data_IF_252356329834
#
_entry.id   IF_252356329834
#
_cell.length_a   1.000
_cell.length_b   1.000
_cell.length_c   1.000
_cell.angle_alpha   90.00
_cell.angle_beta   90.00
_cell.angle_gamma   90.00
#
_symmetry.space_group_name_H-M   'P 1'
#
loop_
_entity.id
_entity.type
_entity.pdbx_description
1 polymer ?
#
# COMPACT_ATOMS: atom_id res chain seq x y z
N UNK A 1 3.40 30.45 -7.08
CA UNK A 1 3.03 29.80 -5.77
C UNK A 1 3.73 28.28 -5.93
N UNK A 2 4.25 27.21 -5.88
CA UNK A 2 4.69 25.95 -6.13
C UNK A 2 3.46 25.47 -5.47
N UNK A 3 2.85 24.77 -6.45
CA UNK A 3 1.71 23.38 -6.34
C UNK A 3 2.37 22.66 -4.74
N UNK A 4 1.64 22.42 -3.91
CA UNK A 4 2.05 21.36 -2.95
C UNK A 4 1.80 19.94 -3.35
N UNK A 5 3.23 19.48 -3.69
CA UNK A 5 3.14 18.04 -3.68
C UNK A 5 2.21 17.06 -3.28
N UNK A 6 1.65 16.28 -3.33
CA UNK A 6 1.17 15.36 -2.38
C UNK A 6 1.13 14.16 -3.12
N UNK A 7 1.79 13.08 -2.16
CA UNK A 7 2.15 11.43 -2.85
C UNK A 7 1.70 10.58 -1.91
N UNK A 8 1.37 9.41 -2.43
CA UNK A 8 1.18 8.42 -1.22
C UNK A 8 1.98 7.22 -1.97
N UNK A 9 2.74 6.79 -1.39
CA UNK A 9 3.48 5.49 -1.73
C UNK A 9 4.12 4.71 -0.45
N UNK A 10 3.61 3.08 -1.52
CA UNK A 10 3.78 2.01 -0.51
C UNK A 10 4.86 1.28 -0.86
N UNK A 11 5.98 1.01 0.03
CA UNK A 11 7.39 0.62 -0.38
C UNK A 11 7.90 -0.79 -0.16
N UNK A 12 8.34 -1.24 -0.85
CA UNK A 12 9.05 -2.36 -0.83
C UNK A 12 10.14 -2.40 0.47
N UNK A 13 9.45 -2.97 1.61
CA UNK A 13 10.31 -3.42 2.34
C UNK A 13 10.00 -4.69 2.89
N UNK A 14 11.06 -5.92 3.14
CA UNK A 14 10.98 -6.94 3.37
C UNK A 14 10.33 -6.98 4.47
N UNK A 15 9.60 -8.00 5.11
CA UNK A 15 8.97 -8.30 6.46
C UNK A 15 7.97 -6.80 7.02
N UNK A 16 8.43 -6.18 6.18
CA UNK A 16 7.11 -4.73 6.95
C UNK A 16 6.18 -4.35 6.22
N UNK A 17 5.13 -3.90 6.55
CA UNK A 17 4.47 -2.89 5.59
C UNK A 17 4.61 -1.28 5.90
N UNK A 18 5.21 -0.63 4.74
CA UNK A 18 5.26 0.66 4.89
C UNK A 18 4.44 1.53 4.06
N UNK A 19 3.49 2.12 4.32
CA UNK A 19 3.15 3.56 4.13
C UNK A 19 3.33 4.75 4.03
N UNK A 20 3.79 5.76 3.26
CA UNK A 20 4.26 7.39 3.67
C UNK A 20 2.86 8.23 2.62
N UNK A 21 2.52 8.97 3.09
CA UNK A 21 1.97 10.35 2.76
C UNK A 21 2.56 11.39 3.07
N UNK A 22 3.03 12.03 1.70
CA UNK A 22 3.36 13.02 2.10
C UNK A 22 2.42 14.05 1.51
N UNK A 23 2.46 15.54 2.13
CA UNK A 23 2.14 16.71 1.96
C UNK A 23 3.07 17.58 1.82
N UNK A 24 3.69 18.26 0.82
CA UNK A 24 4.58 19.59 0.95
C UNK A 24 5.78 18.69 1.15
N UNK A 25 6.34 19.28 2.72
CA UNK A 25 7.58 19.17 3.26
C UNK A 25 7.19 18.51 4.74
N UNK A 26 5.98 17.49 4.82
CA UNK A 26 5.49 16.91 5.99
C UNK A 26 4.99 15.26 5.40
N UNK A 27 5.88 14.72 6.35
CA UNK A 27 5.66 12.97 5.90
C UNK A 27 4.90 12.49 7.17
N UNK A 28 3.88 11.62 6.87
CA UNK A 28 3.50 10.52 7.79
C UNK A 28 3.08 9.38 6.93
N UNK A 29 4.49 8.33 7.89
CA UNK A 29 4.87 7.17 7.99
C UNK A 29 4.21 6.19 8.40
N UNK A 30 3.23 5.37 8.21
CA UNK A 30 2.58 4.32 8.50
C UNK A 30 3.17 3.13 8.40
N UNK A 31 3.58 2.68 9.31
CA UNK A 31 3.94 0.92 9.46
C UNK A 31 3.36 0.18 9.62
N UNK A 32 4.22 -1.20 10.45
CA UNK A 32 4.10 -2.42 11.58
C UNK A 32 5.05 -2.41 12.13
N UNK A 33 6.20 -1.68 11.49
CA UNK A 33 7.33 -1.71 12.48
C UNK A 33 8.39 -0.48 12.60
N UNK A 34 8.66 0.85 13.03
CA UNK A 34 9.25 1.52 12.45
C UNK A 34 10.85 1.26 12.95
N UNK A 35 11.19 0.95 13.39
CA UNK A 35 12.75 0.24 13.51
C UNK A 35 13.42 -0.14 12.35
N UNK A 36 12.11 -1.05 11.24
CA UNK A 36 12.79 -1.31 10.27
C UNK A 36 12.68 -0.64 9.06
N UNK A 37 12.23 0.04 8.86
CA UNK A 37 11.98 1.34 8.18
C UNK A 37 12.80 2.98 8.50
N UNK A 38 13.42 2.80 9.59
CA UNK A 38 13.97 4.06 10.08
C UNK A 38 15.14 4.31 8.85
N UNK A 39 15.94 3.47 8.35
CA UNK A 39 16.96 4.44 7.77
C UNK A 39 15.99 4.55 6.41
N UNK A 40 15.62 3.88 5.56
CA UNK A 40 14.82 4.45 4.33
C UNK A 40 14.26 5.56 4.61
N UNK A 41 13.55 5.89 5.56
CA UNK A 41 12.76 6.79 5.94
C UNK A 41 13.90 8.22 5.80
N UNK A 42 14.78 8.35 6.77
CA UNK A 42 15.60 9.21 7.05
C UNK A 42 16.76 9.74 5.15
N UNK A 43 16.76 8.18 4.64
CA UNK A 43 17.44 8.75 3.37
C UNK A 43 16.23 9.29 2.12
N UNK A 44 15.01 9.46 2.64
CA UNK A 44 14.03 9.61 1.84
C UNK A 44 13.72 11.31 2.23
N UNK A 45 13.42 11.66 3.31
CA UNK A 45 13.66 12.67 4.10
C UNK A 45 14.57 14.11 3.61
N UNK A 46 15.79 13.32 3.77
CA UNK A 46 16.82 14.27 2.68
C UNK A 46 16.64 14.35 1.50
N UNK A 47 16.54 13.44 0.55
CA UNK A 47 15.90 13.35 -0.83
C UNK A 47 14.98 14.28 -1.27
N UNK A 48 13.93 14.21 -0.30
CA UNK A 48 12.92 14.95 -0.67
C UNK A 48 12.27 16.35 0.09
N UNK A 49 13.60 16.69 0.35
CA UNK A 49 13.26 18.40 1.92
C UNK A 49 12.39 17.86 2.79
N UNK A 50 12.06 16.67 3.50
CA UNK A 50 10.80 17.10 4.37
C UNK A 50 11.53 17.15 5.75
N UNK A 51 11.09 18.09 6.40
CA UNK A 51 11.42 18.88 7.77
C UNK A 51 10.46 18.39 8.58
N UNK A 52 9.29 17.56 8.35
CA UNK A 52 8.21 16.90 9.43
C UNK A 52 8.14 15.85 8.81
N UNK A 53 8.38 14.54 9.83
CA UNK A 53 8.08 13.12 9.72
C UNK A 53 7.15 12.98 10.98
N UNK A 54 6.13 12.21 10.86
CA UNK A 54 5.16 11.74 12.16
C UNK A 54 4.97 10.19 11.48
N UNK A 55 5.58 9.36 12.94
CA UNK A 55 5.43 7.94 12.73
C UNK A 55 3.20 7.26 13.26
N UNK A 56 2.82 6.18 12.51
CA UNK A 56 2.24 6.36 12.68
C UNK A 56 1.35 4.56 12.52
N UNK A 57 0.90 3.78 13.22
CA UNK A 57 0.15 2.67 13.47
C UNK A 57 -0.14 2.45 11.96
N UNK A 58 -0.17 1.12 11.08
CA UNK A 58 -0.65 0.98 9.92
C UNK A 58 -1.95 0.49 10.10
N UNK A 59 -3.16 1.45 9.43
CA UNK A 59 -4.06 0.79 9.80
C UNK A 59 -4.85 0.18 8.25
N UNK A 60 -5.84 -0.43 8.49
CA UNK A 60 -6.46 -1.50 7.89
C UNK A 60 -7.31 -0.54 6.48
N UNK A 61 -7.32 0.95 6.47
CA UNK A 61 -7.59 1.35 5.38
C UNK A 61 -7.28 3.08 5.24
N UNK A 62 -7.57 3.53 4.07
CA UNK A 62 -7.38 5.40 4.15
C UNK A 62 -8.07 5.51 3.00
N UNK A 63 -8.10 7.22 3.19
CA UNK A 63 -8.94 7.82 1.77
C UNK A 63 -8.23 8.83 2.20
N UNK A 64 -7.54 9.33 0.70
CA UNK A 64 -6.52 10.42 0.22
C UNK A 64 -7.00 10.90 -1.33
N UNK A 65 -7.94 11.92 -0.49
CA UNK A 65 -8.69 12.53 -1.59
C UNK A 65 -10.07 11.77 -1.84
N UNK A 66 -9.95 11.47 -3.30
CA UNK A 66 -11.22 10.26 -4.46
C UNK A 66 -10.88 9.15 -3.98
N UNK A 67 -9.13 8.61 -3.52
CA UNK A 67 -8.73 7.97 -3.73
C UNK A 67 -8.97 6.65 -2.49
N UNK A 68 -9.55 5.25 -2.00
CA UNK A 68 -9.57 5.23 -1.52
C UNK A 68 -8.69 3.51 -1.48
N UNK A 69 -7.84 3.37 -0.34
CA UNK A 69 -7.21 1.72 -0.19
C UNK A 69 -7.16 1.20 1.19
N UNK A 70 -7.54 0.29 0.86
CA UNK A 70 -7.70 -1.31 1.74
C UNK A 70 -6.51 -1.80 2.10
N UNK A 71 -6.13 -1.69 3.45
CA UNK A 71 -5.36 -2.97 3.49
C UNK A 71 -5.65 -4.27 3.92
N UNK A 72 -5.27 -5.54 3.21
CA UNK A 72 -6.03 -6.40 3.98
C UNK A 72 -4.55 -7.53 4.02
N UNK A 73 -4.15 -7.72 5.61
CA UNK A 73 -3.27 -8.13 6.17
C UNK A 73 -3.71 -9.67 7.05
N UNK A 74 -4.72 -9.96 6.96
CA UNK A 74 -5.31 -10.86 7.25
C UNK A 74 -6.59 -11.44 6.85
N UNK A 75 -6.83 -12.83 7.60
CA UNK A 75 -8.10 -13.60 7.07
C UNK A 75 -9.38 -13.48 7.86
N UNK A 76 -9.84 -12.38 8.95
CA UNK A 76 -10.43 -12.08 9.64
C UNK A 76 -11.53 -10.70 9.16
N UNK A 77 -11.45 -10.18 7.75
CA UNK A 77 -12.18 -9.56 7.30
C UNK A 77 -13.72 -10.30 6.71
N UNK A 78 -14.17 -9.26 7.17
CA UNK A 78 -15.59 -9.60 6.77
C UNK A 78 -16.06 -8.81 5.21
N UNK A 79 -16.01 -9.33 4.05
CA UNK A 79 -16.07 -8.57 3.43
C UNK A 79 -17.33 -8.16 2.48
N UNK A 80 -18.41 -7.92 3.05
CA UNK A 80 -20.02 -7.88 3.15
C UNK A 80 -20.16 -6.58 2.73
N UNK A 81 -19.35 -5.63 3.53
CA UNK A 81 -20.06 -4.08 2.98
C UNK A 81 -18.91 -2.80 3.39
N UNK A 82 -17.89 -3.81 2.78
CA UNK A 82 -17.03 -2.78 2.54
C UNK A 82 -17.00 -1.76 1.48
N UNK A 83 -16.60 -0.45 1.62
CA UNK A 83 -17.03 0.82 0.44
C UNK A 83 -16.44 0.67 -0.69
N UNK A 84 -16.68 1.18 -1.78
CA UNK A 84 -16.06 0.82 -2.93
C UNK A 84 -14.21 1.54 -3.00
N UNK A 85 -13.95 0.66 -2.98
CA UNK A 85 -12.63 0.57 -3.11
C UNK A 85 -11.21 0.71 -4.10
N UNK A 86 -10.92 1.70 -4.01
CA UNK A 86 -9.97 1.82 -5.37
C UNK A 86 -8.68 0.90 -5.66
N UNK A 87 -8.07 0.82 -4.80
CA UNK A 87 -6.78 0.05 -4.51
C UNK A 87 -6.95 -1.09 -3.16
N UNK A 88 -6.49 -2.14 -3.43
CA UNK A 88 -6.24 -3.33 -2.32
C UNK A 88 -4.91 -3.27 -2.06
N UNK A 89 -4.54 -2.90 -1.10
CA UNK A 89 -2.80 -3.87 -0.44
C UNK A 89 -2.81 -5.00 -0.02
N UNK A 90 -2.58 -5.96 -0.66
CA UNK A 90 -2.23 -7.59 0.30
C UNK A 90 -0.72 -7.09 0.57
N UNK A 91 -1.13 -7.81 2.62
CA UNK A 91 0.40 -7.28 3.25
C UNK A 91 0.35 -8.59 4.14
N UNK A 92 1.79 -9.04 4.58
CA UNK A 92 1.50 -10.23 5.77
C UNK A 92 1.08 -11.81 5.19
N UNK A 93 1.11 -11.59 3.86
CA UNK A 93 0.28 -13.04 3.11
C UNK A 93 -0.67 -13.49 3.44
N UNK A 94 -1.90 -12.89 3.25
CA UNK A 94 -3.38 -13.13 3.91
C UNK A 94 -3.93 -14.25 3.36
N UNK A 95 -3.96 -14.90 4.46
CA UNK A 95 -4.83 -16.30 3.96
C UNK A 95 -6.31 -16.16 4.09
N UNK A 96 -6.82 -15.78 2.30
CA UNK A 96 -7.83 -15.49 1.98
C UNK A 96 -8.31 -16.31 0.62
N UNK A 97 -9.59 -16.32 0.34
CA UNK A 97 -10.16 -16.78 -0.93
C UNK A 97 -9.70 -15.79 -1.71
N UNK A 98 -9.06 -15.26 -2.40
CA UNK A 98 -8.74 -14.13 -3.34
C UNK A 98 -9.68 -13.68 -4.89
N UNK A 99 -10.48 -14.75 -5.03
CA UNK A 99 -11.18 -14.64 -5.86
C UNK A 99 -12.66 -14.71 -5.49
N UNK A 100 -13.40 -14.98 -3.95
CA UNK A 100 -14.44 -14.08 -3.53
C UNK A 100 -14.15 -12.71 -3.30
N UNK A 101 -12.81 -12.40 -2.23
CA UNK A 101 -12.55 -11.46 -2.19
C UNK A 101 -12.40 -10.58 -3.36
N UNK A 102 -11.85 -10.62 -4.49
CA UNK A 102 -12.07 -9.59 -5.75
C UNK A 102 -13.88 -9.86 -6.32
N UNK A 103 -14.73 -10.60 -6.03
CA UNK A 103 -15.90 -10.27 -6.51
C UNK A 103 -16.62 -9.57 -5.70
N UNK A 104 -16.36 -9.47 -4.21
CA UNK A 104 -16.98 -8.65 -3.43
C UNK A 104 -16.36 -7.01 -3.66
N UNK A 105 -15.54 -6.80 -3.40
CA UNK A 105 -14.59 -5.45 -3.38
C UNK A 105 -14.64 -5.02 -5.24
N UNK A 106 -14.16 -5.31 -5.61
CA UNK A 106 -14.31 -4.88 -7.27
C UNK A 106 -13.20 -3.78 -7.12
N UNK A 107 -11.96 -3.91 -6.86
CA UNK A 107 -11.15 -3.02 -6.46
C UNK A 107 -10.56 -2.87 -8.60
N UNK A 108 -10.09 -1.04 -8.40
CA UNK A 108 -9.05 -1.32 -9.53
C UNK A 108 -7.94 -1.35 -9.89
N UNK A 109 -7.26 -2.16 -8.76
CA UNK A 109 -6.09 -2.38 -8.59
C UNK A 109 -5.57 -3.04 -7.02
N UNK A 110 -5.03 -3.64 -7.77
CA UNK A 110 -4.24 -4.57 -6.52
C UNK A 110 -2.77 -4.26 -6.51
N UNK A 111 -2.38 -4.11 -5.28
CA UNK A 111 -1.07 -4.03 -4.73
C UNK A 111 -0.25 -5.33 -3.93
N UNK A 112 0.96 -5.44 -4.33
CA UNK A 112 1.94 -6.62 -3.65
C UNK A 112 2.58 -5.82 -2.80
N UNK A 113 3.24 -5.78 -1.74
CA UNK A 113 4.72 -5.25 -1.04
C UNK A 113 5.35 -6.48 -0.52
N UNK A 114 6.20 -6.02 -0.32
CA UNK A 114 7.68 -6.97 0.15
C UNK A 114 7.25 -7.96 1.51
N UNK A 115 6.10 -7.62 2.40
CA UNK A 115 5.73 -8.41 3.68
C UNK A 115 5.46 -9.80 3.01
N UNK A 116 5.05 -9.81 1.64
CA UNK A 116 4.21 -11.37 1.25
C UNK A 116 5.59 -12.08 0.82
N UNK A 117 5.16 -13.60 0.88
CA UNK A 117 5.81 -14.65 0.38
C UNK A 117 5.93 -14.57 -1.23
N UNK A 118 6.77 -15.31 -2.26
CA UNK A 118 6.86 -15.03 -3.38
C UNK A 118 5.69 -15.41 -4.02
N UNK A 119 5.56 -17.03 -3.41
CA UNK A 119 4.73 -17.62 -4.30
C UNK A 119 3.10 -16.79 -4.05
N UNK A 120 2.49 -16.55 -3.08
CA UNK A 120 1.36 -16.09 -2.92
C UNK A 120 1.66 -14.69 -3.72
N UNK A 121 1.93 -14.18 -4.29
CA UNK A 121 2.15 -12.99 -5.05
C UNK A 121 1.52 -13.35 -6.15
N UNK A 122 2.59 -14.39 -6.72
CA UNK A 122 2.62 -15.00 -8.27
C UNK A 122 1.35 -15.52 -8.35
N UNK A 123 0.84 -16.16 -7.18
CA UNK A 123 -0.45 -16.92 -7.25
C UNK A 123 -1.54 -15.73 -7.45
N UNK A 124 -1.44 -14.30 -6.56
CA UNK A 124 -2.43 -13.64 -6.88
C UNK A 124 -2.17 -12.52 -8.22
N UNK A 125 -1.10 -12.54 -8.62
CA UNK A 125 -0.63 -12.30 -9.76
C UNK A 125 -1.49 -12.97 -10.96
N UNK A 126 -1.62 -14.14 -11.13
CA UNK A 126 -1.77 -15.01 -12.03
C UNK A 126 -3.58 -14.78 -12.01
N UNK A 127 -4.29 -14.97 -11.22
CA UNK A 127 -5.63 -14.19 -10.73
C UNK A 127 -5.94 -13.21 -11.08
N UNK A 128 -5.49 -12.11 -11.19
CA UNK A 128 -5.75 -10.79 -11.30
C UNK A 128 -5.22 -10.88 -12.71
N UNK A 129 -4.49 -11.40 -13.46
CA UNK A 129 -4.16 -11.60 -15.24
C UNK A 129 -5.41 -12.11 -15.77
N UNK A 130 -6.00 -13.62 -15.04
CA UNK A 130 -7.40 -13.92 -15.67
C UNK A 130 -8.28 -12.93 -15.92
N UNK A 131 -8.41 -11.84 -14.93
CA UNK A 131 -9.60 -10.98 -15.22
C UNK A 131 -9.14 -9.60 -15.54
N UNK A 132 -8.19 -9.21 -15.86
CA UNK A 132 -7.61 -8.29 -16.54
C UNK A 132 -7.76 -7.37 -15.17
N UNK A 133 -7.43 -7.18 -14.05
CA UNK A 133 -7.15 -6.59 -13.10
C UNK A 133 -5.48 -5.90 -13.13
N UNK A 134 -5.37 -4.64 -13.01
CA UNK A 134 -3.80 -4.67 -12.66
C UNK A 134 -3.28 -4.62 -11.44
N UNK A 135 -2.47 -5.28 -11.57
CA UNK A 135 -1.53 -5.82 -10.42
C UNK A 135 -0.29 -4.71 -10.26
N UNK A 136 0.13 -4.82 -8.93
CA UNK A 136 1.50 -4.10 -9.13
C UNK A 136 2.09 -4.13 -7.89
N UNK A 137 3.68 -5.03 -7.89
CA UNK A 137 4.16 -5.66 -7.70
C UNK A 137 5.41 -4.86 -7.20
N UNK A 138 5.65 -4.41 -6.05
CA UNK A 138 6.47 -3.49 -4.97
C UNK A 138 8.20 -4.08 -5.66
N UNK A 139 8.09 -5.33 -5.17
CA UNK A 139 9.53 -5.79 -5.35
C UNK A 139 10.31 -5.74 -6.49
N UNK A 140 9.09 -5.31 -7.92
CA UNK A 140 9.55 -5.23 -9.38
C UNK A 140 10.02 -3.76 -9.27
N UNK A 141 9.41 -2.79 -8.98
CA UNK A 141 9.83 -1.57 -9.11
C UNK A 141 9.79 -0.83 -8.15
N UNK A 142 10.51 -1.29 -6.94
CA UNK A 142 11.06 -0.49 -5.74
C UNK A 142 9.85 0.10 -4.96
N UNK A 143 8.96 0.80 -5.40
CA UNK A 143 7.74 1.06 -4.56
C UNK A 143 6.65 1.45 -5.43
N UNK A 144 5.43 1.50 -4.98
CA UNK A 144 3.89 1.86 -5.75
C UNK A 144 3.78 3.52 -5.40
N UNK A 145 3.86 4.27 -6.63
CA UNK A 145 3.85 5.98 -6.20
C UNK A 145 2.26 6.06 -6.69
N UNK A 146 1.34 7.21 -5.89
CA UNK A 146 0.27 7.42 -6.59
C UNK A 146 0.85 9.10 -6.16
N UNK A 147 0.96 10.13 -7.25
CA UNK A 147 0.83 11.55 -6.98
C UNK A 147 -0.46 12.00 -7.18
N UNK A 148 -0.98 12.65 -6.24
CA UNK A 148 -2.31 13.18 -5.64
C UNK A 148 -2.29 14.85 -6.35
N UNK A 149 -3.02 15.31 -7.49
CA UNK A 149 -2.90 16.54 -8.05
C UNK A 149 -4.12 17.37 -7.23
#
# INVERSE_FOLDING_TARGET
MKRREQKFIIFHKTGTSTLLYKNGISAEVNCSDSTAVTNMIKNLVVKENIQKVEYKTLKNSYRIKDHSLLILNNSEMIFHKLPKTDYVLLSNSPKVNFNRFLDSIKPNSIIADGSNYRSDIERWQKSCSDRKLPFYYTGQKGAFILEIK
#
